data_IF_012353349723
#
_entry.id   IF_012353349723
#
_cell.length_a   1.000
_cell.length_b   1.000
_cell.length_c   1.000
_cell.angle_alpha   90.00
_cell.angle_beta   90.00
_cell.angle_gamma   90.00
#
_symmetry.space_group_name_H-M   'P 1'
#
loop_
_entity.id
_entity.type
_entity.pdbx_description
1 polymer ?
#
# COMPACT_ATOMS: atom_id res chain seq x y z
N UNK A 1 7.43 7.98 1.66
CA UNK A 1 6.51 7.08 2.45
C UNK A 1 5.10 7.30 2.97
N UNK A 2 5.44 8.50 3.75
CA UNK A 2 4.13 9.25 4.22
C UNK A 2 2.73 9.90 3.41
N UNK A 3 3.56 10.30 2.58
CA UNK A 3 2.57 10.92 1.28
C UNK A 3 1.74 10.37 0.94
N UNK A 4 2.73 9.05 -0.17
CA UNK A 4 2.06 7.79 -0.32
C UNK A 4 0.72 7.19 0.16
N UNK A 5 0.73 7.36 1.52
CA UNK A 5 -0.13 6.57 2.84
C UNK A 5 -1.30 7.30 3.26
N UNK A 6 -0.49 8.41 3.69
CA UNK A 6 -1.42 9.08 4.46
C UNK A 6 -2.07 10.20 3.18
N UNK A 7 -1.89 10.74 2.09
CA UNK A 7 -3.12 11.77 1.40
C UNK A 7 -4.03 10.84 0.82
N UNK A 8 -4.29 9.76 0.63
CA UNK A 8 -5.04 8.95 0.01
C UNK A 8 -5.80 9.09 1.14
N UNK A 9 -5.39 8.55 2.15
CA UNK A 9 -6.60 8.10 3.03
C UNK A 9 -6.80 9.17 4.50
N UNK A 10 -6.00 10.86 4.02
CA UNK A 10 -6.72 11.75 4.48
C UNK A 10 -7.99 12.23 3.85
N UNK A 11 -7.59 12.08 2.67
CA UNK A 11 -8.78 12.53 1.26
C UNK A 11 -10.06 11.61 1.43
N UNK A 12 -10.26 10.77 1.90
CA UNK A 12 -10.88 9.87 2.16
C UNK A 12 -11.92 9.29 3.32
N UNK A 13 -10.95 9.18 4.57
CA UNK A 13 -11.50 8.68 5.85
C UNK A 13 -11.52 10.27 6.44
N UNK A 14 -11.58 11.54 5.66
CA UNK A 14 -10.98 12.97 6.55
C UNK A 14 -10.51 12.63 8.19
N UNK A 15 -11.40 13.19 8.98
CA UNK A 15 -10.98 13.51 10.58
C UNK A 15 -11.68 12.19 11.27
N UNK A 16 -12.17 11.38 10.60
CA UNK A 16 -12.77 10.27 11.49
C UNK A 16 -12.14 9.17 12.34
N UNK A 17 -11.48 9.39 13.44
CA UNK A 17 -10.61 8.46 14.00
C UNK A 17 -10.78 7.49 14.20
N UNK A 18 -12.03 7.02 13.90
CA UNK A 18 -12.64 5.36 13.89
C UNK A 18 -12.65 4.69 13.04
N UNK A 19 -12.64 5.39 11.67
CA UNK A 19 -12.38 4.33 10.38
C UNK A 19 -10.79 4.70 10.12
N UNK A 20 -9.90 5.69 10.71
CA UNK A 20 -8.42 5.41 10.78
C UNK A 20 -7.99 4.26 11.61
N UNK A 21 -8.75 4.19 12.73
CA UNK A 21 -8.56 2.92 13.40
C UNK A 21 -8.65 1.55 13.07
N UNK A 22 -10.09 1.57 11.98
CA UNK A 22 -10.59 -0.05 11.90
C UNK A 22 -9.86 0.09 10.41
N UNK A 23 -9.52 0.71 9.72
CA UNK A 23 -8.54 0.49 8.33
C UNK A 23 -6.87 -0.01 8.91
N UNK A 24 -6.76 1.04 9.77
CA UNK A 24 -5.66 0.61 9.56
C UNK A 24 -4.85 0.26 10.98
N UNK A 25 -5.05 -0.04 12.18
CA UNK A 25 -5.08 -0.59 13.01
C UNK A 25 -6.03 -1.80 13.36
N UNK A 26 -7.05 -2.19 12.66
CA UNK A 26 -7.69 -3.52 13.33
C UNK A 26 -7.63 -4.34 11.93
N UNK A 27 -6.80 -3.93 10.64
CA UNK A 27 -6.89 -4.42 9.25
C UNK A 27 -8.56 -4.78 9.18
N UNK A 28 -9.19 -4.60 8.99
CA UNK A 28 -10.60 -4.63 8.69
C UNK A 28 -11.31 -3.65 7.97
N UNK A 29 -10.50 -3.56 7.08
CA UNK A 29 -11.28 -2.88 5.58
C UNK A 29 -12.75 -3.09 5.17
N UNK A 30 -13.61 -2.60 4.91
CA UNK A 30 -15.37 -3.02 5.17
C UNK A 30 -15.72 -2.55 3.93
N UNK A 31 -15.24 -1.32 2.76
CA UNK A 31 -15.90 -1.15 1.56
C UNK A 31 -14.31 -1.31 0.58
N UNK A 32 -15.06 -1.56 -0.33
CA UNK A 32 -13.82 -1.46 -1.89
C UNK A 32 -12.90 -0.42 -1.81
N UNK A 33 -13.03 0.85 -1.45
CA UNK A 33 -12.54 2.01 -1.73
C UNK A 33 -11.26 1.81 -0.56
N UNK A 34 -11.90 1.33 0.78
CA UNK A 34 -10.47 1.24 1.51
C UNK A 34 -9.63 0.50 1.30
N UNK A 35 -10.06 -0.71 0.81
CA UNK A 35 -8.95 -1.63 0.00
C UNK A 35 -8.11 -0.96 -0.76
N UNK A 36 -8.31 -0.24 -1.54
CA UNK A 36 -7.32 0.94 -2.30
C UNK A 36 -6.44 1.57 -1.73
N UNK A 37 -6.48 1.87 -0.58
CA UNK A 37 -6.21 2.46 0.08
C UNK A 37 -5.19 1.90 1.20
N UNK A 38 -5.35 1.12 1.62
CA UNK A 38 -4.80 0.37 2.70
C UNK A 38 -4.33 -0.27 1.60
N UNK A 39 -3.95 -1.09 0.98
CA UNK A 39 -3.44 -2.40 0.40
C UNK A 39 -2.25 -1.30 -0.39
N UNK A 40 -2.14 -0.18 -1.01
CA UNK A 40 -0.99 0.18 -1.65
C UNK A 40 -0.11 0.75 -0.51
N UNK A 41 -0.76 1.47 0.66
CA UNK A 41 -0.30 1.65 1.79
C UNK A 41 0.81 0.48 2.91
N UNK A 42 0.41 -0.25 2.63
CA UNK A 42 1.22 -1.75 3.36
C UNK A 42 2.14 -1.72 2.28
N UNK A 43 1.87 -2.26 1.14
CA UNK A 43 2.93 -2.20 -0.43
C UNK A 43 4.05 -1.24 0.18
N UNK A 44 3.83 0.34 0.08
CA UNK A 44 4.94 1.16 0.46
C UNK A 44 5.69 0.86 1.23
N UNK A 45 5.11 0.53 2.33
CA UNK A 45 6.07 -0.11 3.74
C UNK A 45 7.16 -1.10 3.35
N UNK A 46 6.20 -2.45 3.01
CA UNK A 46 6.95 -3.18 3.04
C UNK A 46 7.88 -3.45 1.66
N UNK A 47 7.61 -2.61 0.30
CA UNK A 47 8.46 -2.19 -0.35
C UNK A 47 9.56 -1.48 -0.13
N UNK A 48 9.80 -0.41 0.67
CA UNK A 48 10.62 0.59 1.18
C UNK A 48 11.29 -0.32 2.41
N UNK A 49 11.24 -1.16 2.82
CA UNK A 49 11.73 -1.89 3.68
C UNK A 49 12.48 -3.41 2.98
N UNK A 50 11.87 -3.79 1.78
CA UNK A 50 13.02 -4.44 0.65
C UNK A 50 13.94 -3.80 0.18
N UNK A 51 13.57 -2.35 -0.23
CA UNK A 51 14.55 -1.07 -0.74
C UNK A 51 15.65 -0.74 0.20
N UNK A 52 15.61 -1.16 1.57
CA UNK A 52 16.66 -1.00 2.33
C UNK A 52 17.78 -2.33 1.80
N UNK A 53 17.50 -3.38 1.86
CA UNK A 53 18.33 -4.92 1.51
C UNK A 53 19.44 -4.33 0.59
N UNK A 54 19.52 -3.84 -0.65
CA UNK A 54 20.66 -3.40 -1.23
C UNK A 54 21.87 -2.54 -0.53
N UNK A 55 21.30 -2.15 0.49
CA UNK A 55 22.02 -1.16 0.61
C UNK A 55 23.55 -1.66 1.60
N UNK A 56 23.43 -2.30 2.61
CA UNK A 56 24.41 -3.42 3.74
C UNK A 56 25.51 -3.77 2.01
N UNK A 57 25.22 -3.91 1.37
CA UNK A 57 26.18 -4.63 0.34
C UNK A 57 26.77 -3.48 -0.73
N UNK A 58 26.87 -2.76 -0.10
CA UNK A 58 27.43 -1.03 -0.80
C UNK A 58 28.46 -1.22 -1.52
N UNK A 59 27.95 -1.68 -2.83
CA UNK A 59 28.78 -1.66 -3.91
C UNK A 59 29.57 -0.17 -4.63
N UNK A 60 29.74 0.59 -3.40
CA UNK A 60 30.01 1.88 -4.00
C UNK A 60 29.32 2.70 -5.18
N UNK A 61 27.91 2.18 -5.76
CA UNK A 61 27.41 3.25 -6.54
C UNK A 61 26.66 3.99 -5.72
N UNK A 62 26.28 4.88 -6.73
CA UNK A 62 25.30 6.53 -6.45
C UNK A 62 24.26 5.90 -6.46
N UNK A 63 23.20 5.00 -6.77
CA UNK A 63 22.45 4.23 -6.43
C UNK A 63 21.62 3.65 -5.09
N UNK A 64 22.52 3.57 -4.83
CA UNK A 64 22.67 2.46 -3.21
C UNK A 64 22.28 3.35 -1.91
N UNK A 65 22.90 5.04 -2.08
CA UNK A 65 22.88 5.58 -1.44
C UNK A 65 21.99 5.62 -0.66
N UNK A 66 21.88 5.82 0.88
CA UNK A 66 20.30 6.47 1.36
C UNK A 66 19.67 7.72 0.96
N UNK A 67 18.69 8.11 0.81
CA UNK A 67 17.32 6.57 1.08
C UNK A 67 16.94 6.34 -0.38
N UNK A 68 17.68 6.70 -1.48
CA UNK A 68 17.25 6.24 -2.96
C UNK A 68 16.96 5.03 -2.96
N UNK A 69 17.60 3.57 -2.81
CA UNK A 69 17.03 2.69 -2.52
C UNK A 69 15.43 2.39 -2.00
N UNK A 70 15.78 2.93 -0.82
CA UNK A 70 14.23 2.93 0.19
C UNK A 70 13.22 3.09 -0.66
N UNK A 71 13.66 4.64 -1.16
CA UNK A 71 12.74 5.50 -2.15
C UNK A 71 11.97 4.80 -3.70
N UNK A 72 12.60 4.18 -4.11
CA UNK A 72 12.25 2.82 -5.33
C UNK A 72 11.52 1.69 -4.67
N UNK A 73 11.96 0.81 -3.72
CA UNK A 73 11.68 -0.14 -3.52
C UNK A 73 10.18 0.09 -2.93
N UNK A 74 9.69 1.64 -2.12
CA UNK A 74 8.68 1.55 -1.95
C UNK A 74 7.30 1.99 -3.18
N UNK A 75 8.17 2.89 -3.93
CA UNK A 75 7.41 3.52 -5.13
C UNK A 75 7.00 1.85 -5.79
N UNK A 76 7.93 1.49 -6.15
CA UNK A 76 7.76 -0.41 -6.59
C UNK A 76 6.73 -1.07 -5.64
N UNK A 77 6.67 -1.04 -4.21
CA UNK A 77 5.22 -1.74 -3.14
C UNK A 77 4.36 -0.96 -3.59
N UNK A 78 4.09 0.19 -3.63
CA UNK A 78 2.97 1.34 -3.88
C UNK A 78 2.47 1.04 -4.99
N UNK A 79 3.15 0.80 -6.27
CA UNK A 79 2.27 0.06 -7.74
C UNK A 79 2.05 -1.26 -7.39
N UNK A 80 2.93 -2.05 -7.07
CA UNK A 80 2.33 -3.49 -7.11
C UNK A 80 1.23 -3.86 -5.91
N UNK A 81 0.98 -3.02 -4.30
CA UNK A 81 -0.12 -2.46 -3.71
C UNK A 81 -1.20 -2.31 -4.64
N UNK A 82 -1.03 -1.26 -5.29
CA UNK A 82 -2.11 -0.74 -6.11
C UNK A 82 -3.01 -1.95 -7.08
N UNK A 83 -2.12 -2.82 -7.94
CA UNK A 83 -2.14 -3.91 -8.88
C UNK A 83 -3.23 -4.93 -7.93
N UNK A 84 -2.58 -5.27 -6.65
CA UNK A 84 -2.78 -5.83 -6.11
C UNK A 84 -5.02 -5.81 -5.50
N UNK A 85 -4.84 -4.53 -5.29
CA UNK A 85 -6.07 -4.10 -5.17
C UNK A 85 -7.15 -4.20 -5.79
N UNK A 86 -6.37 -3.87 -7.21
CA UNK A 86 -7.80 -4.06 -8.18
C UNK A 86 -7.90 -5.59 -8.43
N UNK A 87 -6.85 -6.27 -8.75
CA UNK A 87 -7.18 -7.73 -8.82
C UNK A 87 -8.52 -8.09 -7.53
N UNK A 88 -7.89 -8.10 -5.95
CA UNK A 88 -8.68 -8.44 -5.14
C UNK A 88 -10.39 -7.69 -5.70
N UNK A 89 -10.35 -6.31 -5.92
CA UNK A 89 -11.92 -5.64 -6.26
C UNK A 89 -12.37 -6.89 -7.23
N UNK A 90 -11.63 -7.00 -8.38
CA UNK A 90 -12.40 -7.73 -9.74
C UNK A 90 -13.13 -9.28 -9.08
N UNK A 91 -11.90 -10.01 -8.19
CA UNK A 91 -11.96 -11.07 -7.51
C UNK A 91 -13.39 -11.19 -6.80
N UNK A 92 -13.31 -10.34 -5.65
CA UNK A 92 -15.11 -9.86 -4.95
C UNK A 92 -16.13 -9.91 -5.68
N UNK A 93 -15.67 -8.95 -6.76
CA UNK A 93 -17.13 -8.53 -7.51
C UNK A 93 -17.36 -9.79 -8.76
N UNK A 94 -16.51 -10.58 -9.08
CA UNK A 94 -16.93 -11.82 -9.58
C UNK A 94 -17.56 -13.02 -8.46
N UNK A 95 -17.00 -12.57 -7.24
CA UNK A 95 -17.65 -13.93 -6.04
C UNK A 95 -19.13 -13.50 -6.16
N UNK A 96 -19.22 -12.11 -5.72
CA UNK A 96 -20.72 -11.17 -5.51
C UNK A 96 -21.47 -11.90 -7.01
N UNK A 97 -20.98 -11.95 -8.04
CA UNK A 97 -22.08 -12.46 -9.29
C UNK A 97 -22.92 -13.49 -9.04
N UNK A 98 -21.44 -14.68 -9.00
CA UNK A 98 -21.46 -15.92 -8.75
C UNK A 98 -23.16 -16.46 -7.74
N UNK A 99 -22.80 -15.78 -6.30
CA UNK A 99 -23.72 -15.97 -5.47
C UNK A 99 -25.30 -15.17 -5.61
N UNK A 100 -25.62 -14.34 -7.22
CA UNK A 100 -26.61 -13.96 -7.36
C UNK A 100 -27.49 -14.76 -8.37
N UNK A 101 -26.66 -15.37 -9.23
CA UNK A 101 -26.87 -16.54 -10.23
C UNK A 101 -27.58 -17.61 -9.69
#
# INVERSE_FOLDING_TARGET
MSVFTFVPATAVFGASWTDWHRAFASMKPTGNIEYMIVTPAYGAIVGGWFGAWPMPLDWERPWQEWPICVCYGAIGGCIVGQILSLSLMFLFRKHKNLKVA
#
